data_IF_782597050756
#
_entry.id   IF_782597050756
#
_cell.length_a   1.000
_cell.length_b   1.000
_cell.length_c   1.000
_cell.angle_alpha   90.00
_cell.angle_beta   90.00
_cell.angle_gamma   90.00
#
_symmetry.space_group_name_H-M   'P 1'
#
loop_
_entity.id
_entity.type
_entity.pdbx_description
1 polymer ?
#
# COMPACT_ATOMS: atom_id res chain seq x y z
N UNK A 1 16.83 39.57 -21.63
CA UNK A 1 17.68 38.45 -20.90
C UNK A 1 17.11 37.55 -20.22
N UNK A 2 16.77 36.83 -20.62
CA UNK A 2 15.67 35.83 -20.20
C UNK A 2 15.85 35.04 -18.80
N UNK A 3 15.14 35.58 -17.99
CA UNK A 3 14.44 34.86 -16.75
C UNK A 3 13.18 34.19 -16.93
N UNK A 4 13.51 33.31 -18.18
CA UNK A 4 12.84 31.96 -18.11
C UNK A 4 13.17 31.26 -17.60
N UNK A 5 12.44 31.07 -16.18
CA UNK A 5 13.17 30.33 -15.08
C UNK A 5 12.05 29.01 -16.08
N UNK A 6 12.93 27.97 -15.86
CA UNK A 6 12.32 26.52 -15.84
C UNK A 6 10.92 26.57 -14.86
N UNK A 7 9.87 26.52 -15.31
CA UNK A 7 8.71 26.97 -14.47
C UNK A 7 8.17 26.35 -15.75
N UNK A 8 8.10 24.58 -16.10
CA UNK A 8 6.55 24.46 -16.61
C UNK A 8 6.82 23.30 -17.35
N UNK A 9 8.20 22.24 -17.32
CA UNK A 9 7.84 21.00 -17.85
C UNK A 9 7.86 20.29 -16.85
N UNK A 10 8.21 20.12 -15.64
CA UNK A 10 7.76 19.49 -14.34
C UNK A 10 6.41 18.94 -14.06
N UNK A 11 5.32 19.61 -14.14
CA UNK A 11 4.70 19.88 -13.54
C UNK A 11 2.86 19.30 -14.27
N UNK A 12 3.11 18.63 -15.49
CA UNK A 12 2.14 17.93 -16.24
C UNK A 12 2.37 16.41 -15.61
N UNK A 13 1.87 16.36 -14.51
CA UNK A 13 1.83 14.85 -13.92
C UNK A 13 0.62 14.23 -14.72
N UNK A 14 0.80 13.16 -16.00
CA UNK A 14 -0.15 12.58 -16.55
C UNK A 14 -0.37 11.57 -14.89
N UNK A 15 -1.44 12.01 -14.56
CA UNK A 15 -1.89 11.02 -13.67
C UNK A 15 -2.35 9.61 -14.54
N UNK A 16 -1.78 8.91 -14.94
CA UNK A 16 -2.16 7.45 -15.19
C UNK A 16 -2.77 6.91 -13.87
N UNK A 17 -4.07 5.81 -14.49
CA UNK A 17 -4.65 5.37 -14.20
C UNK A 17 -4.40 3.84 -14.22
N UNK A 18 -3.87 3.31 -13.43
CA UNK A 18 -3.38 1.82 -13.69
C UNK A 18 -4.23 0.52 -13.53
N UNK A 19 -4.35 -0.12 -13.77
CA UNK A 19 -5.70 -1.27 -13.63
C UNK A 19 -5.94 -2.44 -14.87
N UNK A 20 -6.97 -3.21 -14.48
CA UNK A 20 -7.53 -3.94 -15.47
C UNK A 20 -9.18 -3.46 -15.76
N UNK A 21 -9.35 -3.57 -16.98
CA UNK A 21 -10.75 -3.88 -16.93
C UNK A 21 -12.03 -5.31 -16.40
N UNK A 22 -12.49 -5.39 -15.39
CA UNK A 22 -13.48 -5.92 -15.22
C UNK A 22 -14.86 -5.43 -15.72
N UNK A 23 -15.94 -6.01 -16.85
CA UNK A 23 -16.98 -5.79 -17.24
C UNK A 23 -16.81 -3.90 -17.21
N UNK A 24 -18.08 -3.26 -16.53
CA UNK A 24 -17.55 -2.04 -16.34
C UNK A 24 -17.08 -0.98 -15.21
N UNK A 25 -16.24 -1.87 -15.04
CA UNK A 25 -15.22 -1.50 -13.85
C UNK A 25 -13.87 -1.76 -14.18
N UNK A 26 -12.81 -0.62 -13.63
CA UNK A 26 -11.09 -0.76 -13.96
C UNK A 26 -10.84 -0.75 -12.55
N UNK A 27 -10.05 -1.28 -12.22
CA UNK A 27 -9.18 -1.60 -10.90
C UNK A 27 -7.78 -2.00 -11.30
N UNK A 28 -6.49 -1.75 -10.80
CA UNK A 28 -5.67 -2.85 -10.48
C UNK A 28 -5.64 -3.33 -9.22
N UNK A 29 -4.95 -5.07 -9.49
CA UNK A 29 -5.09 -6.24 -8.47
C UNK A 29 -4.66 -5.91 -7.28
N UNK A 30 -3.53 -4.98 -7.17
CA UNK A 30 -2.83 -4.25 -6.15
C UNK A 30 -2.70 -2.53 -6.31
N UNK A 31 -2.87 -2.16 -5.40
CA UNK A 31 -2.62 -0.41 -5.01
C UNK A 31 -1.35 -1.02 -3.44
N UNK A 32 -0.40 -0.08 -3.51
CA UNK A 32 0.49 0.69 -2.59
C UNK A 32 1.36 1.62 -2.57
N UNK A 33 1.46 1.77 -1.13
CA UNK A 33 2.26 2.82 -0.61
C UNK A 33 3.65 2.27 -0.11
N UNK A 34 5.14 2.19 -0.33
CA UNK A 34 5.74 1.87 0.40
C UNK A 34 6.92 2.80 0.75
N UNK A 35 7.69 2.76 1.87
CA UNK A 35 8.71 3.61 2.22
C UNK A 35 10.04 2.99 2.22
N UNK A 36 11.20 3.71 2.23
CA UNK A 36 11.99 3.02 2.33
C UNK A 36 12.90 2.53 3.93
N UNK A 37 11.91 4.16 4.84
CA UNK A 37 12.38 4.29 6.46
C UNK A 37 11.04 3.52 6.96
N UNK A 38 11.09 2.56 8.12
CA UNK A 38 10.11 2.16 8.46
C UNK A 38 9.75 2.93 10.45
N UNK A 39 9.14 4.01 10.41
CA UNK A 39 9.17 4.57 11.74
C UNK A 39 8.81 3.66 12.64
N UNK A 40 7.98 2.75 12.50
CA UNK A 40 7.36 1.95 13.47
C UNK A 40 7.87 0.42 13.22
N UNK A 41 8.98 0.09 13.44
CA UNK A 41 9.11 -1.78 12.94
C UNK A 41 8.80 -2.49 14.21
N UNK A 42 8.18 -3.32 13.69
CA UNK A 42 7.24 -4.73 14.55
C UNK A 42 8.38 -6.43 14.68
N UNK A 43 8.53 -6.07 16.00
CA UNK A 43 9.33 -7.37 16.29
C UNK A 43 11.00 -7.42 15.80
N UNK A 44 11.09 -8.37 14.45
CA UNK A 44 12.86 -8.17 14.25
C UNK A 44 12.91 -7.07 13.14
N UNK A 45 12.28 -6.69 12.57
CA UNK A 45 11.91 -5.56 11.62
C UNK A 45 12.85 -4.27 12.39
N UNK A 46 14.04 -3.82 11.41
CA UNK A 46 14.23 -2.55 11.74
C UNK A 46 13.89 -1.24 10.90
N UNK A 47 14.21 -0.02 11.12
CA UNK A 47 14.19 1.12 10.40
C UNK A 47 14.72 1.10 8.87
N UNK A 48 15.34 0.47 8.30
CA UNK A 48 15.88 0.21 7.31
C UNK A 48 15.48 -0.74 6.24
N UNK A 49 15.11 -1.52 7.28
CA UNK A 49 13.91 -2.55 6.18
C UNK A 49 12.68 -2.26 5.22
N UNK A 50 12.95 -0.97 5.33
CA UNK A 50 11.78 -0.24 4.97
C UNK A 50 9.87 -0.73 5.14
N UNK A 51 9.18 -0.59 4.71
CA UNK A 51 7.26 -0.53 4.71
C UNK A 51 6.81 -0.42 3.85
N UNK A 52 5.82 -1.32 3.89
CA UNK A 52 4.56 -1.45 2.35
C UNK A 52 3.26 -1.31 3.23
N UNK A 53 2.54 -0.96 2.32
CA UNK A 53 1.10 -1.06 2.70
C UNK A 53 0.33 -1.24 1.63
N UNK A 54 -0.21 -2.39 1.19
CA UNK A 54 -0.88 -2.65 0.10
C UNK A 54 -2.23 -2.62 0.31
N UNK A 55 -3.41 -2.86 -0.72
CA UNK A 55 -4.93 -3.00 -1.07
C UNK A 55 -5.18 -3.34 -2.37
N UNK A 56 -6.04 -3.94 -2.65
CA UNK A 56 -7.08 -4.38 -3.66
C UNK A 56 -7.57 -3.02 -3.89
N UNK A 57 -7.24 -2.74 -5.53
CA UNK A 57 -8.48 -1.70 -5.94
C UNK A 57 -7.48 -0.60 -5.93
N UNK A 58 -8.11 0.92 -6.47
CA UNK A 58 -7.35 2.03 -6.48
C UNK A 58 -6.66 2.55 -5.14
N UNK A 59 -5.44 3.18 -5.58
CA UNK A 59 -4.62 3.50 -4.34
C UNK A 59 -5.57 4.70 -3.56
N UNK A 60 -6.53 5.39 -3.57
CA UNK A 60 -7.21 6.42 -3.29
C UNK A 60 -7.71 5.87 -1.97
N UNK A 61 -7.90 4.49 -1.92
CA UNK A 61 -8.43 3.49 -0.75
C UNK A 61 -7.06 3.64 0.55
N UNK A 62 -6.46 3.67 0.59
CA UNK A 62 -5.04 3.53 0.99
C UNK A 62 -4.53 5.43 1.56
N UNK A 63 -4.99 6.48 0.34
CA UNK A 63 -5.09 7.74 0.91
C UNK A 63 -6.06 7.79 1.67
N UNK A 64 -6.93 7.11 1.34
CA UNK A 64 -8.31 7.62 2.43
C UNK A 64 -8.29 7.14 3.91
N UNK A 65 -7.39 6.57 4.67
CA UNK A 65 -7.31 5.37 5.46
C UNK A 65 -7.60 4.36 5.45
N UNK A 66 -7.88 3.59 4.23
CA UNK A 66 -8.64 2.07 4.43
C UNK A 66 -8.23 1.12 4.78
N UNK A 67 -8.44 0.12 4.73
CA UNK A 67 -7.61 -1.14 5.46
C UNK A 67 -6.64 -1.60 4.86
N UNK A 68 -5.65 -1.33 4.88
CA UNK A 68 -4.56 -2.07 3.77
C UNK A 68 -3.58 -3.16 4.87
N UNK A 69 -2.81 -4.10 4.05
CA UNK A 69 -1.91 -5.18 4.33
C UNK A 69 -0.56 -4.63 4.47
N UNK A 70 -0.59 -4.77 5.82
CA UNK A 70 1.38 -3.92 5.89
C UNK A 70 2.64 -4.99 6.55
N UNK A 71 3.29 -4.89 5.53
CA UNK A 71 4.71 -5.84 5.62
C UNK A 71 6.40 -5.34 5.19
N UNK A 72 6.92 -5.31 5.90
CA UNK A 72 8.40 -5.29 5.69
C UNK A 72 8.56 -6.30 4.40
N UNK A 73 9.20 -5.26 3.27
CA UNK A 73 9.33 -5.77 2.02
C UNK A 73 10.88 -7.15 2.39
N UNK A 74 11.51 -6.85 3.52
CA UNK A 74 12.85 -7.20 3.80
C UNK A 74 12.15 -8.90 4.70
N UNK A 75 10.83 -8.49 5.59
CA UNK A 75 10.10 -9.81 6.80
C UNK A 75 9.03 -10.05 6.19
N UNK A 76 8.58 -10.38 4.02
CA UNK A 76 7.20 -10.78 3.64
C UNK A 76 6.69 -11.47 4.64
N UNK A 77 6.97 -12.36 4.98
CA UNK A 77 6.10 -13.39 5.59
C UNK A 77 6.31 -12.79 7.29
N UNK A 78 6.34 -11.98 8.11
CA UNK A 78 6.10 -10.97 9.06
C UNK A 78 4.70 -10.37 8.96
N UNK A 79 3.32 -10.75 8.53
CA UNK A 79 1.94 -10.06 8.39
C UNK A 79 1.24 -10.25 9.95
N UNK A 80 1.41 -8.74 10.58
CA UNK A 80 1.15 -8.93 11.79
C UNK A 80 -1.01 -9.34 11.54
N UNK A 81 -1.80 -8.57 10.95
CA UNK A 81 -3.15 -8.72 10.52
C UNK A 81 -3.24 -10.38 9.52
N UNK A 82 -2.46 -11.53 9.99
CA UNK A 82 -2.65 -12.48 9.82
C UNK A 82 -1.73 -13.26 10.66
N UNK A 83 -1.34 -12.59 11.63
CA UNK A 83 -0.73 -13.82 12.93
C UNK A 83 -1.85 -14.27 13.92
N UNK A 84 -2.85 -14.01 14.09
CA UNK A 84 -4.04 -14.69 14.15
C UNK A 84 -5.00 -14.75 13.52
N UNK A 85 -6.38 -15.90 13.82
CA UNK A 85 -7.33 -15.62 12.87
C UNK A 85 -8.25 -14.67 12.93
N UNK A 86 -8.75 -14.15 14.06
CA UNK A 86 -9.38 -13.19 14.39
C UNK A 86 -8.81 -12.00 13.84
N UNK A 87 -7.94 -11.61 14.19
CA UNK A 87 -6.84 -10.45 13.71
C UNK A 87 -7.37 -10.42 11.81
N UNK A 88 -7.22 -11.72 11.02
CA UNK A 88 -7.07 -11.68 9.85
C UNK A 88 -9.01 -11.22 9.24
N UNK A 89 -9.97 -12.32 10.27
CA UNK A 89 -11.28 -11.81 10.13
C UNK A 89 -11.52 -10.20 10.44
N UNK A 90 -10.41 -9.27 10.89
CA UNK A 90 -11.01 -7.99 11.27
C UNK A 90 -10.43 -7.14 10.68
N UNK A 91 -9.53 -7.19 10.89
CA UNK A 91 -8.49 -6.07 10.22
C UNK A 91 -7.83 -6.67 8.99
N UNK A 92 -8.29 -7.03 7.87
CA UNK A 92 -8.09 -7.26 6.74
C UNK A 92 -9.33 -6.33 6.05
N UNK A 93 -8.79 -6.24 4.27
CA UNK A 93 -9.99 -5.08 3.57
C UNK A 93 -11.44 -5.92 3.39
N UNK A 94 -12.38 -5.13 3.20
CA UNK A 94 -13.09 -5.59 2.96
C UNK A 94 -14.01 -4.74 1.77
N UNK A 95 -13.28 -3.81 1.65
CA UNK A 95 -14.17 -2.94 0.40
C UNK A 95 -13.00 -2.19 -0.32
N UNK A 96 -13.05 -1.69 -1.73
CA UNK A 96 -11.98 -1.30 -2.65
C UNK A 96 -12.96 -0.31 -3.15
N UNK A 97 -11.72 0.62 -3.97
CA UNK A 97 -12.45 1.88 -4.67
C UNK A 97 -11.98 1.24 -6.17
N UNK A 98 -12.97 1.55 -7.33
CA UNK A 98 -12.99 0.68 -8.61
C UNK A 98 -13.45 2.12 -9.81
N UNK A 99 -13.22 2.54 -10.35
CA UNK A 99 -13.63 3.40 -11.79
C UNK A 99 -14.81 2.76 -12.48
N UNK A 100 -15.76 3.68 -12.48
CA UNK A 100 -17.34 3.15 -12.97
C UNK A 100 -17.27 3.68 -14.43
N UNK A 101 -16.99 2.65 -15.50
CA UNK A 101 -16.84 3.08 -17.19
C UNK A 101 -18.17 2.91 -17.61
N UNK A 102 -19.89 2.99 -17.22
CA UNK A 102 -20.24 3.33 -17.65
C UNK A 102 -20.94 4.39 -17.35
N UNK A 103 -20.64 5.60 -16.67
CA UNK A 103 -21.03 6.39 -16.71
C UNK A 103 -19.68 7.82 -17.14
N UNK A 104 -18.85 7.11 -18.24
CA UNK A 104 -17.42 8.29 -18.78
C UNK A 104 -18.10 9.16 -19.50
N UNK A 105 -19.05 8.70 -20.19
CA UNK A 105 -19.45 9.71 -21.03
C UNK A 105 -20.23 10.68 -21.27
N UNK A 106 -20.95 11.08 -20.46
CA UNK A 106 -21.96 12.20 -20.12
C UNK A 106 -21.63 13.56 -18.88
N UNK A 107 -20.65 13.63 -18.74
CA UNK A 107 -20.69 14.59 -17.82
C UNK A 107 -19.08 15.14 -17.17
N UNK A 108 -18.73 15.98 -17.78
CA UNK A 108 -17.58 16.80 -17.46
C UNK A 108 -17.63 16.57 -15.93
N UNK A 109 -17.19 16.22 -14.74
CA UNK A 109 -17.39 16.68 -13.65
C UNK A 109 -16.15 17.02 -13.22
N UNK A 110 -16.35 18.65 -12.39
CA UNK A 110 -14.86 18.78 -11.83
C UNK A 110 -14.63 18.74 -10.50
N UNK A 111 -15.36 17.41 -9.72
CA UNK A 111 -15.05 16.33 -8.80
C UNK A 111 -14.22 15.36 -9.31
N UNK A 112 -13.29 15.05 -8.74
CA UNK A 112 -12.40 14.36 -8.75
C UNK A 112 -12.77 12.56 -8.57
N UNK A 113 -13.95 12.63 -7.93
CA UNK A 113 -14.38 11.11 -7.15
C UNK A 113 -15.77 10.80 -8.18
N UNK A 114 -16.06 11.80 -9.24
CA UNK A 114 -17.66 11.50 -9.92
C UNK A 114 -17.35 9.73 -10.80
N UNK A 115 -16.53 9.52 -10.92
CA UNK A 115 -16.14 8.23 -11.42
C UNK A 115 -16.07 6.87 -10.48
N UNK A 116 -15.76 7.23 -9.37
CA UNK A 116 -15.09 6.87 -8.56
C UNK A 116 -16.64 5.88 -7.43
N UNK A 117 -16.40 4.23 -7.95
CA UNK A 117 -17.15 3.46 -6.83
C UNK A 117 -16.60 2.50 -5.60
N UNK A 118 -16.98 2.76 -4.58
CA UNK A 118 -16.49 1.69 -3.46
C UNK A 118 -17.69 0.38 -3.32
N UNK A 119 -16.83 -0.37 -3.69
CA UNK A 119 -17.24 -2.13 -4.14
C UNK A 119 -16.58 -2.70 -2.55
N UNK A 120 -17.56 -3.65 -2.60
CA UNK A 120 -17.23 -5.43 -1.94
C UNK A 120 -16.56 -6.39 -2.72
N UNK A 121 -15.82 -7.01 -1.24
CA UNK A 121 -14.91 -8.14 -2.00
C UNK A 121 -16.37 -9.18 -2.85
N UNK A 122 -16.90 -9.29 -2.70
CA UNK A 122 -18.03 -10.02 -3.42
C UNK A 122 -18.21 -9.78 -4.71
N UNK A 123 -18.16 -8.59 -5.26
CA UNK A 123 -18.01 -7.61 -6.58
C UNK A 123 -16.94 -8.20 -7.06
N UNK A 124 -15.76 -8.37 -6.75
CA UNK A 124 -14.75 -8.85 -6.88
C UNK A 124 -14.64 -9.94 -7.04
N UNK A 125 -14.69 -10.71 -6.19
CA UNK A 125 -15.03 -12.17 -6.41
C UNK A 125 -15.82 -12.70 -7.91
N UNK A 126 -17.32 -12.31 -8.01
CA UNK A 126 -17.66 -11.88 -9.03
C UNK A 126 -17.23 -12.25 -10.40
N UNK A 127 -16.09 -11.17 -10.38
CA UNK A 127 -15.24 -10.18 -11.31
C UNK A 127 -13.84 -11.35 -11.38
N UNK A 128 -13.53 -12.37 -10.58
CA UNK A 128 -12.35 -13.15 -10.80
C UNK A 128 -10.78 -12.41 -10.62
N UNK A 129 -11.06 -11.26 -9.82
CA UNK A 129 -10.01 -10.74 -9.23
C UNK A 129 -9.64 -10.87 -8.58
N UNK A 130 -9.72 -11.83 -7.74
CA UNK A 130 -9.20 -12.40 -6.18
C UNK A 130 -8.65 -13.41 -6.32
N UNK A 131 -8.17 -14.00 -7.37
CA UNK A 131 -7.55 -15.11 -7.26
C UNK A 131 -6.13 -15.11 -6.15
N UNK A 132 -5.38 -15.22 -6.58
CA UNK A 132 -3.85 -14.49 -6.40
C UNK A 132 -3.71 -14.08 -5.07
N UNK A 133 -4.74 -13.10 -4.51
CA UNK A 133 -4.49 -11.80 -3.72
C UNK A 133 -5.24 -12.33 -2.10
N UNK A 134 -5.87 -13.49 -2.18
CA UNK A 134 -6.80 -14.05 -0.82
C UNK A 134 -6.47 -15.16 -0.42
N UNK A 135 -6.60 -15.36 0.76
CA UNK A 135 -7.13 -16.90 1.53
C UNK A 135 -8.78 -16.83 1.74
N UNK A 136 -8.79 -18.18 2.14
CA UNK A 136 -10.22 -18.91 2.54
C UNK A 136 -10.63 -19.01 3.62
N UNK A 137 -11.21 -18.48 4.80
CA UNK A 137 -11.57 -18.70 5.74
C UNK A 137 -12.81 -19.61 5.51
N UNK A 138 -12.80 -21.27 5.76
CA UNK A 138 -13.54 -22.33 6.26
C UNK A 138 -14.34 -22.14 7.68
N UNK A 139 -15.17 -21.51 7.57
CA UNK A 139 -16.30 -21.43 8.91
C UNK A 139 -16.88 -22.72 10.00
N UNK A 140 -16.45 -24.23 8.69
CA UNK A 140 -17.03 -25.43 9.22
C UNK A 140 -15.42 -25.99 9.98
N UNK A 141 -14.29 -25.79 9.76
CA UNK A 141 -12.87 -26.42 10.26
C UNK A 141 -12.90 -25.39 10.99
N UNK A 142 -13.05 -23.70 11.02
CA UNK A 142 -12.42 -22.83 11.63
C UNK A 142 -11.08 -22.43 11.15
N UNK A 143 -11.16 -22.59 10.14
CA UNK A 143 -9.37 -22.58 9.63
C UNK A 143 -9.14 -21.41 8.12
N UNK A 144 -8.19 -21.07 8.28
CA UNK A 144 -7.72 -19.90 6.99
C UNK A 144 -6.92 -21.02 5.99
N UNK A 145 -7.25 -21.12 4.92
CA UNK A 145 -6.88 -21.91 3.92
C UNK A 145 -6.02 -20.74 2.52
N UNK A 146 -4.61 -20.91 2.92
CA UNK A 146 -4.32 -19.80 1.62
C UNK A 146 -4.88 -20.42 0.37
N UNK A 147 -5.07 -18.90 -0.52
CA UNK A 147 -5.64 -19.48 -1.62
C UNK A 147 -7.02 -19.05 -1.90
N UNK A 148 -7.71 -19.57 -3.13
CA UNK A 148 -9.00 -19.14 -3.23
C UNK A 148 -9.63 -20.23 -3.45
N UNK A 149 -10.84 -20.70 -2.59
CA UNK A 149 -11.58 -21.97 -2.66
C UNK A 149 -12.70 -21.58 -3.07
N UNK A 150 -13.56 -22.56 -3.68
CA UNK A 150 -15.13 -22.14 -3.87
C UNK A 150 -15.60 -22.33 -2.32
N UNK A 151 -16.71 -21.20 -1.96
CA UNK A 151 -17.45 -21.41 -0.85
C UNK A 151 -16.27 -20.59 0.08
N UNK A 152 -17.04 -20.21 1.66
CA UNK A 152 -16.17 -19.58 2.46
C UNK A 152 -15.98 -18.16 2.57
N UNK A 153 -15.42 -17.63 3.37
CA UNK A 153 -15.32 -16.13 3.21
C UNK A 153 -14.05 -15.72 2.95
N UNK A 154 -13.73 -14.89 1.72
CA UNK A 154 -12.61 -14.62 1.20
C UNK A 154 -11.82 -13.80 2.36
N UNK A 155 -10.50 -13.76 2.46
CA UNK A 155 -9.80 -12.92 3.29
C UNK A 155 -8.40 -12.01 2.09
N UNK A 156 -8.98 -10.63 2.37
CA UNK A 156 -7.42 -10.27 1.61
C UNK A 156 -6.22 -10.36 2.21
N UNK A 157 -5.40 -11.43 1.67
CA UNK A 157 -4.26 -12.04 3.07
C UNK A 157 -2.80 -11.51 1.81
N UNK A 158 -2.94 -11.49 0.93
CA UNK A 158 -1.97 -11.66 0.19
C UNK A 158 -1.08 -12.59 0.18
N UNK A 159 -1.08 -13.38 0.81
CA UNK A 159 -0.34 -14.75 1.25
C UNK A 159 0.34 -15.48 0.02
N UNK A 160 -0.27 -15.53 -1.00
CA UNK A 160 0.20 -16.11 -2.15
C UNK A 160 1.12 -15.33 -2.81
N UNK A 161 1.28 -14.18 -2.88
CA UNK A 161 2.21 -13.45 -3.18
C UNK A 161 3.57 -13.01 -2.36
N UNK A 162 2.97 -12.80 -1.06
CA UNK A 162 4.05 -12.34 0.06
C UNK A 162 4.73 -13.67 0.40
N UNK A 163 4.45 -14.72 0.51
CA UNK A 163 5.00 -16.11 1.15
C UNK A 163 5.07 -16.75 0.41
N UNK A 164 4.33 -17.39 -0.95
CA UNK A 164 4.34 -17.99 -1.83
C UNK A 164 4.77 -17.78 -3.36
N UNK A 165 5.48 -16.21 -3.29
CA UNK A 165 5.98 -15.71 -4.34
C UNK A 165 5.26 -16.12 -5.85
N UNK A 166 4.37 -16.23 -5.82
CA UNK A 166 3.23 -15.85 -7.12
C UNK A 166 3.43 -14.75 -8.10
N UNK A 167 4.24 -13.34 -7.32
CA UNK A 167 4.87 -12.50 -7.79
C UNK A 167 5.55 -11.69 -7.25
N UNK A 168 6.96 -11.66 -7.55
CA UNK A 168 7.80 -11.11 -6.93
C UNK A 168 7.66 -9.60 -6.02
N UNK A 169 7.21 -9.66 -5.14
CA UNK A 169 6.62 -7.80 -4.90
C UNK A 169 6.86 -7.22 -4.02
N UNK A 170 8.06 -8.19 -3.06
CA UNK A 170 8.63 -8.10 -1.72
C UNK A 170 10.04 -7.78 -2.13
N UNK A 171 11.06 -8.39 -3.31
CA UNK A 171 11.91 -8.27 -3.48
C UNK A 171 11.92 -6.77 -4.80
N UNK A 172 10.73 -6.80 -5.35
CA UNK A 172 10.43 -5.58 -6.38
C UNK A 172 10.46 -4.25 -5.88
N UNK A 173 10.02 -4.49 -4.71
CA UNK A 173 10.17 -3.27 -3.78
C UNK A 173 11.22 -2.67 -3.01
N UNK A 174 11.72 -4.26 -2.31
CA UNK A 174 13.60 -3.36 -1.67
C UNK A 174 14.32 -2.82 -2.64
N UNK A 175 14.29 -3.25 -3.81
CA UNK A 175 15.14 -3.08 -4.93
C UNK A 175 14.90 -1.47 -5.25
N UNK A 176 13.61 -1.48 -5.43
CA UNK A 176 13.43 -0.10 -5.49
C UNK A 176 13.26 0.98 -5.22
N UNK A 177 13.14 0.63 -3.46
CA UNK A 177 13.62 1.61 -2.41
C UNK A 177 14.74 1.98 -2.20
N UNK A 178 15.21 1.29 -2.26
CA UNK A 178 17.35 1.03 -2.06
C UNK A 178 17.24 1.75 -3.37
N UNK A 179 17.55 1.36 -4.68
CA UNK A 179 17.96 2.23 -5.44
C UNK A 179 17.19 3.74 -5.42
N UNK A 180 15.98 3.96 -5.18
CA UNK A 180 15.55 5.14 -4.76
C UNK A 180 16.29 6.17 -4.00
N UNK A 181 16.74 5.20 -2.67
CA UNK A 181 17.00 6.28 -1.48
C UNK A 181 18.72 6.40 -2.22
N UNK A 182 18.93 5.53 -3.18
CA UNK A 182 20.57 6.01 -2.97
C UNK A 182 20.74 7.30 -4.01
N UNK A 183 20.08 7.13 -5.29
CA UNK A 183 19.90 8.18 -6.23
C UNK A 183 19.03 9.41 -5.55
N UNK A 184 18.51 9.28 -4.46
CA UNK A 184 17.99 10.78 -4.20
C UNK A 184 18.30 11.63 -2.97
N UNK A 185 19.75 10.59 -2.58
CA UNK A 185 20.95 10.69 -1.30
C UNK A 185 19.76 10.59 0.13
N UNK A 186 18.70 10.28 0.17
CA UNK A 186 17.36 10.31 1.61
C UNK A 186 16.60 9.45 0.88
N UNK A 187 15.96 9.00 2.28
CA UNK A 187 14.49 8.00 2.42
C UNK A 187 13.96 8.53 1.47
N UNK A 188 13.21 7.39 0.44
CA UNK A 188 11.97 7.37 -0.44
C UNK A 188 10.80 6.73 -0.01
N UNK A 189 9.78 7.63 -0.24
CA UNK A 189 8.19 7.20 -0.70
C UNK A 189 8.01 7.06 -2.14
N UNK A 190 7.37 5.60 -2.28
CA UNK A 190 6.91 5.56 -3.87
C UNK A 190 5.38 4.85 -3.62
N UNK A 191 4.66 5.24 -4.78
CA UNK A 191 3.70 4.81 -5.15
C UNK A 191 3.14 3.70 -5.80
N UNK A 192 2.72 2.75 -6.13
CA UNK A 192 2.81 1.86 -7.01
C UNK A 192 1.51 0.93 -7.18
N UNK A 193 1.21 0.46 -8.37
CA UNK A 193 0.10 -0.49 -8.53
C UNK A 193 0.47 -2.49 -9.55
N UNK A 194 0.04 -2.97 -8.99
CA UNK A 194 0.47 -4.22 -9.70
C UNK A 194 -1.00 -4.71 -10.55
N UNK A 195 -1.00 -4.87 -11.98
CA UNK A 195 -1.50 -5.85 -12.56
C UNK A 195 -1.48 -7.42 -12.41
N UNK A 196 -2.33 -8.09 -12.16
CA UNK A 196 -2.58 -9.91 -12.74
C UNK A 196 -2.98 -9.65 -13.29
N UNK A 197 -3.13 -10.70 -14.34
CA UNK A 197 -3.86 -12.05 -15.58
C UNK A 197 -4.72 -12.57 -14.66
N UNK A 198 -5.99 -12.52 -14.43
CA UNK A 198 -6.18 -13.29 -13.38
C UNK A 198 -6.47 -15.25 -13.91
N UNK A 199 -6.08 -15.46 -15.36
CA UNK A 199 -5.90 -16.75 -15.80
C UNK A 199 -4.47 -16.93 -16.07
N UNK A 200 -3.82 -15.82 -15.87
CA UNK A 200 -1.74 -16.00 -16.02
C UNK A 200 -1.24 -15.26 -15.51
N UNK A 201 -0.84 -16.01 -14.18
CA UNK A 201 0.32 -14.99 -12.89
C UNK A 201 1.58 -14.57 -13.48
N UNK A 202 2.24 -15.35 -14.71
CA UNK A 202 2.97 -15.00 -14.81
C UNK A 202 3.33 -13.73 -15.52
N UNK A 203 2.05 -13.01 -16.15
CA UNK A 203 1.44 -12.16 -16.59
C UNK A 203 1.24 -10.70 -15.92
N UNK A 204 2.26 -10.65 -14.56
CA UNK A 204 2.09 -9.94 -14.14
C UNK A 204 3.06 -8.21 -14.08
N UNK A 205 2.64 -7.31 -14.32
CA UNK A 205 3.07 -5.94 -14.39
C UNK A 205 3.33 -5.03 -13.27
N UNK A 206 4.19 -4.79 -12.46
CA UNK A 206 4.77 -3.56 -11.55
C UNK A 206 5.23 -2.15 -12.63
N UNK A 207 4.14 -1.09 -12.17
CA UNK A 207 3.93 -0.05 -12.53
C UNK A 207 4.54 0.89 -11.34
N UNK A 208 5.52 1.98 -11.38
CA UNK A 208 5.90 2.71 -10.06
C UNK A 208 5.16 3.96 -11.19
N UNK A 209 4.51 4.26 -9.79
CA UNK A 209 3.41 5.55 -10.09
C UNK A 209 4.32 6.76 -10.01
N UNK A 210 4.70 7.02 -8.70
CA UNK A 210 5.25 8.27 -8.03
C UNK A 210 6.06 7.77 -7.20
N UNK A 211 7.22 8.65 -7.37
CA UNK A 211 8.42 8.50 -6.29
C UNK A 211 8.92 9.61 -6.03
N UNK A 212 9.27 10.07 -4.68
CA UNK A 212 9.52 11.18 -3.67
C UNK A 212 10.30 11.07 -2.68
N UNK A 213 11.69 11.90 -2.03
CA UNK A 213 11.76 12.16 -1.23
C UNK A 213 11.14 12.67 0.34
N UNK A 214 11.23 11.61 0.82
CA UNK A 214 11.02 11.74 2.48
C UNK A 214 11.18 12.93 3.47
N UNK A 215 10.49 13.94 3.45
CA UNK A 215 10.76 15.04 4.02
C UNK A 215 10.78 14.85 5.58
N UNK A 216 11.84 14.72 5.73
CA UNK A 216 11.90 14.74 7.18
C UNK A 216 11.82 16.32 7.39
N UNK A 217 10.69 16.67 8.34
CA UNK A 217 10.84 17.58 8.90
C UNK A 217 11.57 17.40 9.98
N UNK A 218 13.13 17.71 10.00
CA UNK A 218 13.94 18.10 11.10
C UNK A 218 13.51 19.47 10.98
N UNK A 219 12.59 19.22 11.69
CA UNK A 219 13.18 21.31 12.81
C UNK A 219 14.05 21.28 13.59
N UNK A 220 15.02 21.62 13.70
CA UNK A 220 16.04 21.68 14.58
C UNK A 220 15.31 21.44 16.19
N UNK A 221 14.83 20.79 16.53
CA UNK A 221 15.08 20.95 17.97
C UNK A 221 16.32 21.60 18.34
N UNK A 222 16.75 22.47 18.82
CA UNK A 222 17.81 23.09 19.36
C UNK A 222 17.96 22.74 20.75
N UNK A 223 17.35 21.89 21.18
CA UNK A 223 17.06 21.41 22.66
C UNK A 223 17.71 19.92 22.51
N UNK A 224 19.26 19.82 23.08
CA UNK A 224 20.30 18.70 23.37
C UNK A 224 19.20 17.68 23.86
N UNK A 225 18.49 16.78 23.41
CA UNK A 225 17.38 15.50 23.91
C UNK A 225 18.96 14.73 24.93
N UNK A 226 19.89 14.97 24.70
CA UNK A 226 20.44 13.91 25.47
C UNK A 226 21.03 14.44 27.17
N UNK A 227 20.32 15.62 27.33
CA UNK A 227 20.13 15.95 29.04
C UNK A 227 19.13 15.46 29.75
N UNK A 228 18.18 14.93 28.66
CA UNK A 228 16.99 14.46 29.92
C UNK A 228 17.58 13.32 30.10
N UNK A 229 16.82 13.48 31.78
CA UNK A 229 17.02 11.96 32.22
C UNK A 229 16.28 10.83 31.71
N UNK A 230 16.60 9.69 31.98
CA UNK A 230 15.50 8.63 31.37
C UNK A 230 14.71 8.32 32.46
N UNK A 231 15.08 9.13 33.79
CA UNK A 231 14.66 8.28 34.97
C UNK A 231 12.61 9.59 34.69
N UNK A 232 12.89 10.54 34.08
CA UNK A 232 12.15 11.68 33.80
C UNK A 232 10.95 11.82 32.35
N UNK A 233 11.94 10.27 31.79
CA UNK A 233 11.07 10.21 30.35
C UNK A 233 9.54 8.92 30.50
N UNK A 234 8.83 9.30 29.88
CA UNK A 234 7.53 8.39 29.95
C UNK A 234 7.88 7.57 28.83
N UNK A 235 8.00 8.42 27.43
CA UNK A 235 8.30 7.92 26.55
C UNK A 235 9.07 8.43 25.14
N UNK A 236 10.19 7.77 24.90
CA UNK A 236 10.89 8.15 23.40
C UNK A 236 10.80 6.92 22.31
N UNK A 237 11.25 8.08 21.35
CA UNK A 237 11.50 7.29 20.06
C UNK A 237 12.22 8.00 19.25
N UNK A 238 13.75 7.79 18.64
CA UNK A 238 14.76 8.14 18.14
C UNK A 238 13.89 8.68 16.46
N UNK A 239 13.00 7.94 16.22
CA UNK A 239 11.88 8.17 14.95
C UNK A 239 10.54 8.26 14.91
N UNK A 240 10.24 9.45 14.30
CA UNK A 240 9.09 10.02 14.54
C UNK A 240 8.15 10.02 13.05
N UNK A 241 6.92 9.80 12.49
CA UNK A 241 6.26 10.59 11.56
C UNK A 241 5.56 11.82 11.73
N UNK A 242 6.25 12.95 11.63
CA UNK A 242 5.71 14.16 11.76
C UNK A 242 6.26 15.24 13.39
N UNK A 243 6.08 16.21 13.47
CA UNK A 243 6.18 17.01 14.72
C UNK A 243 4.76 16.71 15.19
N UNK A 244 4.21 16.15 16.35
CA UNK A 244 3.34 15.95 17.01
C UNK A 244 3.22 16.67 18.47
N UNK A 245 2.83 18.45 18.70
CA UNK A 245 2.95 18.26 19.95
C UNK A 245 1.77 18.03 20.62
N UNK A 246 1.60 17.15 21.33
CA UNK A 246 0.21 17.01 22.00
C UNK A 246 0.45 17.70 23.75
N UNK A 247 0.11 19.04 24.03
CA UNK A 247 -0.15 19.27 25.49
C UNK A 247 -1.33 18.23 25.99
N UNK A 248 -0.45 17.56 27.10
CA UNK A 248 -1.40 17.31 27.85
C UNK A 248 -1.92 18.19 28.85
#
# INVERSE_FOLDING_TARGET
>A
RDVLGSRGLGDVYKRQVVGNRYNDRFYPTISGVARSLNFYPIGNEKAEDGIANIALGLGKYIVDGGQTLRFSPRHPHNILQMSTMDFALRETQTRFYALDLKNMAETFSVDDAFNLVKLGLKDADAEGSLKYIVSTYDPYDQIIRDGYYPGGRKILSFVNILQHDVFPLADTLDQILRIGQQEMGRPVEIEFAVNMDPSDHTRATFYLLQIRPIVDNKEIMDEDLSLVKNEETILSSTSVLGLSLIHI
#
